data_IF_002870311587
#
_entry.id   IF_002870311587
#
_cell.length_a   1.000
_cell.length_b   1.000
_cell.length_c   1.000
_cell.angle_alpha   90.00
_cell.angle_beta   90.00
_cell.angle_gamma   90.00
#
_symmetry.space_group_name_H-M   'P 1'
#
loop_
_entity.id
_entity.type
_entity.pdbx_description
1 polymer ?
#
# COMPACT_ATOMS: atom_id res chain seq x y z
N UNK A 1 3.15 -10.14 -23.00
CA UNK A 1 3.28 -10.20 -21.44
C UNK A 1 4.39 -9.66 -20.94
N UNK A 2 4.37 -8.06 -20.93
CA UNK A 2 4.96 -7.33 -20.31
C UNK A 2 5.62 -7.85 -18.71
N UNK A 3 6.85 -7.49 -18.66
CA UNK A 3 7.36 -8.45 -16.95
C UNK A 3 7.23 -6.92 -16.15
N UNK A 4 6.57 -7.51 -15.75
CA UNK A 4 6.32 -5.64 -14.55
C UNK A 4 7.57 -6.07 -13.52
N UNK A 5 8.31 -4.67 -13.48
CA UNK A 5 9.64 -5.20 -12.71
C UNK A 5 8.68 -5.12 -10.84
N UNK A 6 9.85 -5.90 -10.36
CA UNK A 6 9.42 -6.17 -8.52
C UNK A 6 9.82 -4.37 -8.24
N UNK A 7 9.40 -4.13 -6.84
CA UNK A 7 9.27 -2.77 -5.95
C UNK A 7 9.93 -3.50 -4.97
N UNK A 8 10.23 -2.24 -4.62
CA UNK A 8 10.85 -2.64 -3.21
C UNK A 8 9.89 -1.63 -2.08
N UNK A 9 9.81 -2.45 -1.31
CA UNK A 9 9.01 -2.06 0.16
C UNK A 9 10.12 -0.36 0.71
N UNK A 10 8.59 0.28 1.37
CA UNK A 10 9.35 1.73 1.16
C UNK A 10 10.14 1.86 2.70
N UNK A 11 10.22 0.44 3.51
CA UNK A 11 10.69 0.44 5.02
C UNK A 11 11.71 -0.33 4.86
N UNK A 12 11.36 -1.75 4.12
CA UNK A 12 12.70 -2.47 4.41
C UNK A 12 13.41 -2.64 3.24
N UNK A 13 13.33 -2.45 2.30
CA UNK A 13 13.92 -2.42 0.34
C UNK A 13 13.55 -3.74 0.31
N UNK A 14 12.98 -4.73 0.94
CA UNK A 14 12.30 -5.85 -0.09
C UNK A 14 11.73 -5.55 -1.15
N UNK A 15 12.27 -6.95 -1.74
CA UNK A 15 11.95 -6.83 -3.17
C UNK A 15 10.31 -7.86 -3.03
N UNK A 16 9.40 -6.72 -3.48
CA UNK A 16 8.05 -7.54 -3.95
C UNK A 16 7.84 -7.53 -5.33
N UNK A 17 7.86 -8.75 -5.17
CA UNK A 17 6.99 -9.09 -7.05
C UNK A 17 5.36 -8.75 -7.02
N UNK A 18 5.09 -8.47 -8.18
CA UNK A 18 3.44 -8.18 -8.53
C UNK A 18 2.91 -9.48 -8.14
N UNK A 19 3.48 -10.36 -8.49
CA UNK A 19 2.37 -11.77 -7.71
C UNK A 19 2.01 -11.71 -6.29
N UNK A 20 3.33 -11.76 -5.95
CA UNK A 20 3.45 -11.54 -4.39
C UNK A 20 2.26 -10.07 -3.29
N UNK A 21 2.05 -9.43 -4.34
CA UNK A 21 1.35 -8.05 -3.94
C UNK A 21 0.04 -8.56 -4.41
N UNK A 22 -0.50 -9.11 -5.21
CA UNK A 22 -1.74 -9.95 -5.59
C UNK A 22 -2.06 -10.93 -4.55
N UNK A 23 -0.88 -11.42 -4.39
CA UNK A 23 -2.01 -12.65 -2.94
C UNK A 23 -1.85 -11.89 -2.18
N UNK A 24 -1.33 -10.93 -1.30
CA UNK A 24 -1.50 -10.74 -0.12
C UNK A 24 -2.81 -9.39 -0.34
N UNK A 25 -3.26 -9.04 -1.68
CA UNK A 25 -4.13 -8.42 -1.78
C UNK A 25 -5.65 -9.43 -2.46
N UNK A 26 -6.21 -10.62 -2.09
CA UNK A 26 -7.11 -10.94 -3.25
C UNK A 26 -8.44 -10.23 -3.32
N UNK A 27 -8.26 -9.12 -2.37
CA UNK A 27 -10.23 -8.21 -3.11
C UNK A 27 -9.64 -7.52 -4.55
N UNK A 28 -8.46 -7.45 -5.08
CA UNK A 28 -7.82 -6.51 -6.31
C UNK A 28 -7.94 -7.57 -7.44
N UNK A 29 -8.31 -7.43 -8.44
CA UNK A 29 -8.57 -7.69 -9.75
C UNK A 29 -7.27 -7.34 -10.34
N UNK A 30 -6.65 -8.29 -11.13
CA UNK A 30 -5.08 -8.49 -11.70
C UNK A 30 -5.17 -6.86 -12.42
N UNK A 31 -6.03 -5.69 -13.70
CA UNK A 31 -6.07 -5.17 -14.39
C UNK A 31 -5.88 -3.91 -12.86
N UNK A 32 -7.00 -3.50 -12.39
CA UNK A 32 -6.54 -2.89 -11.12
C UNK A 32 -5.01 -2.84 -9.85
N UNK A 33 -4.82 -4.14 -9.98
CA UNK A 33 -3.67 -4.26 -9.46
C UNK A 33 -2.47 -3.68 -9.91
N UNK A 34 -2.09 -3.85 -11.35
CA UNK A 34 -1.32 -3.49 -12.09
C UNK A 34 -1.18 -1.91 -12.04
N UNK A 35 -2.36 -1.11 -12.38
CA UNK A 35 -2.58 0.21 -12.04
C UNK A 35 -1.91 0.84 -10.99
N UNK A 36 -2.17 0.07 -9.52
CA UNK A 36 -1.84 0.40 -8.07
C UNK A 36 -0.70 0.02 -7.90
N UNK A 37 0.39 -1.07 -8.89
CA UNK A 37 1.73 -1.26 -8.36
C UNK A 37 2.38 -0.56 -9.25
N UNK A 38 1.63 -0.01 -10.20
CA UNK A 38 2.74 0.53 -11.09
C UNK A 38 2.69 1.97 -11.07
N UNK A 39 1.99 2.33 -9.87
CA UNK A 39 1.47 3.81 -9.57
C UNK A 39 2.94 4.48 -8.88
N UNK A 40 3.56 5.30 -9.29
CA UNK A 40 4.47 6.29 -8.63
C UNK A 40 4.25 7.02 -7.52
N UNK A 41 3.01 7.33 -7.49
CA UNK A 41 2.42 7.54 -6.32
C UNK A 41 2.08 7.15 -4.80
N UNK A 42 2.14 5.47 -5.42
CA UNK A 42 1.80 4.55 -4.29
C UNK A 42 2.86 4.50 -3.64
N UNK A 43 3.74 4.23 -2.58
CA UNK A 43 4.27 3.13 -1.75
C UNK A 43 3.92 2.13 -1.41
N UNK A 44 4.15 0.65 -2.12
CA UNK A 44 4.40 -0.61 -1.53
C UNK A 44 5.21 -0.94 -0.47
N UNK A 45 4.11 -1.85 0.42
CA UNK A 45 5.13 -2.03 1.78
C UNK A 45 4.76 -3.82 1.22
N UNK A 46 5.65 -4.67 2.34
CA UNK A 46 5.41 -5.80 2.09
C UNK A 46 4.82 -6.01 3.82
N UNK A 47 3.96 -7.35 3.48
CA UNK A 47 3.04 -7.71 4.58
C UNK A 47 3.63 -7.13 6.12
N UNK A 48 4.87 -7.46 6.61
CA UNK A 48 4.96 -7.44 7.89
C UNK A 48 5.42 -6.18 8.28
N UNK A 49 6.23 -5.15 6.86
CA UNK A 49 6.36 -3.13 7.65
C UNK A 49 4.62 -2.76 7.74
N UNK A 50 3.70 -3.11 6.84
CA UNK A 50 2.47 -2.78 6.92
C UNK A 50 1.86 -3.15 8.16
N UNK A 51 2.02 -4.32 8.66
CA UNK A 51 1.22 -4.73 10.36
C UNK A 51 1.96 -4.34 11.11
N UNK A 52 3.53 -3.98 11.14
CA UNK A 52 3.82 -3.21 12.08
C UNK A 52 3.83 -1.84 12.10
N UNK A 53 3.78 -1.01 11.43
CA UNK A 53 3.25 0.33 11.02
C UNK A 53 2.17 0.41 12.19
N UNK A 54 2.57 1.62 13.16
CA UNK A 54 1.49 2.31 14.07
C UNK A 54 0.50 2.76 13.63
N UNK A 55 -0.21 2.67 14.06
CA UNK A 55 -1.31 3.20 13.72
C UNK A 55 -1.38 4.68 13.82
N UNK A 56 -1.55 5.83 12.26
CA UNK A 56 -1.47 7.20 12.91
C UNK A 56 -2.40 8.16 13.84
N UNK A 57 -1.96 8.49 15.24
CA UNK A 57 -2.61 8.57 16.11
C UNK A 57 -4.37 9.03 15.71
N UNK A 58 -4.94 8.28 15.83
CA UNK A 58 -6.17 8.76 16.01
C UNK A 58 -6.80 10.61 16.42
N UNK A 59 -6.94 10.85 15.39
CA UNK A 59 -6.79 12.47 14.93
C UNK A 59 -7.99 12.77 15.66
N UNK A 60 -8.40 12.76 17.27
CA UNK A 60 -9.61 13.42 18.13
C UNK A 60 -10.27 14.62 17.62
N UNK A 61 -9.14 15.65 17.24
CA UNK A 61 -9.71 16.73 16.63
C UNK A 61 -10.48 17.04 14.91
N UNK A 62 -10.40 16.37 14.79
CA UNK A 62 -11.92 16.92 13.45
C UNK A 62 -12.68 17.83 13.65
N UNK A 63 -12.03 18.71 14.09
CA UNK A 63 -13.20 20.21 13.99
C UNK A 63 -14.33 20.43 14.77
N UNK A 64 -14.53 20.77 15.86
CA UNK A 64 -15.83 21.35 16.80
C UNK A 64 -16.31 22.61 16.27
N UNK A 65 -16.24 23.06 14.77
CA UNK A 65 -16.54 24.28 14.19
C UNK A 65 -17.98 23.96 13.62
N UNK A 66 -19.26 23.49 14.22
CA UNK A 66 -20.45 24.29 14.15
C UNK A 66 -21.16 24.02 15.53
N UNK A 67 -21.02 24.53 16.50
CA UNK A 67 -21.54 24.94 17.29
C UNK A 67 -21.27 27.21 17.47
N UNK A 68 -21.74 27.93 16.73
CA UNK A 68 -22.21 28.87 17.11
C UNK A 68 -22.90 29.37 16.08
#
# INVERSE_FOLDING_TARGET
>A
MEQIPARKCGDCEKEIQFQEFLRENPTIDNERGHDLFESPIITVYCTECFLKRPEKPYKTNRRHYYHK
#
